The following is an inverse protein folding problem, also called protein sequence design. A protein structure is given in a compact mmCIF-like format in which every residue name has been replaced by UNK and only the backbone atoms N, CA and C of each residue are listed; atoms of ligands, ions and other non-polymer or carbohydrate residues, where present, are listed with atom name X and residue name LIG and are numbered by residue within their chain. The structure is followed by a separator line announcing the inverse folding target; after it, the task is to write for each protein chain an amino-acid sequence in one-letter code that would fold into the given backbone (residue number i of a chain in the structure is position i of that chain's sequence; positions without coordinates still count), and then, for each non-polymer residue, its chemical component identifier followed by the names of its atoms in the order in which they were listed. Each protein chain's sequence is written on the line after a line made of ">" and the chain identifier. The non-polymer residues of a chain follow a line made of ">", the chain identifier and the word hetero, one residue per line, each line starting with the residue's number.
data_IF_120071078920
#
_entry.id   IF_120071078920
#
_cell.length_a   1.000
_cell.length_b   1.000
_cell.length_c   1.000
_cell.angle_alpha   90.00
_cell.angle_beta   90.00
_cell.angle_gamma   90.00
#
_symmetry.space_group_name_H-M   'P 1'
#
loop_
_entity.id
_entity.type
_entity.pdbx_description
1 polymer ?
#
# COMPACT_ATOMS: atom_id res chain seq x y z
N UNK A 1 13.62 26.72 -12.63
CA UNK A 1 12.90 25.27 -13.93
C UNK A 1 11.76 25.23 -13.22
N UNK A 2 10.81 25.68 -14.22
CA UNK A 2 9.47 25.04 -13.37
C UNK A 2 8.96 23.64 -14.31
N UNK A 3 8.41 22.49 -13.94
CA UNK A 3 8.14 21.49 -14.52
C UNK A 3 7.38 21.90 -15.89
N UNK A 4 7.22 21.15 -16.57
CA UNK A 4 6.43 21.13 -17.89
C UNK A 4 4.88 20.76 -16.95
N UNK A 5 3.91 21.54 -17.18
CA UNK A 5 2.37 21.54 -16.56
C UNK A 5 1.78 20.03 -16.70
N UNK A 6 2.11 19.01 -18.17
CA UNK A 6 1.92 18.13 -18.34
C UNK A 6 2.59 17.07 -17.16
N UNK A 7 3.48 17.61 -17.11
CA UNK A 7 4.60 16.65 -16.01
C UNK A 7 3.48 16.52 -14.32
N UNK A 8 3.44 17.54 -14.19
CA UNK A 8 2.73 18.12 -13.16
C UNK A 8 1.41 17.22 -12.55
N UNK A 9 0.62 17.34 -13.77
CA UNK A 9 -0.56 16.59 -13.55
C UNK A 9 -0.13 15.24 -13.83
N UNK A 10 1.07 14.19 -14.29
CA UNK A 10 1.01 13.03 -14.31
C UNK A 10 1.76 12.60 -12.95
N UNK A 11 2.29 13.79 -12.16
CA UNK A 11 2.37 13.28 -10.86
C UNK A 11 1.60 13.34 -9.43
N UNK A 12 0.53 14.11 -10.14
CA UNK A 12 -0.60 14.39 -9.36
C UNK A 12 -0.96 12.50 -9.40
N UNK A 13 -1.32 12.65 -10.71
CA UNK A 13 -1.99 11.43 -11.22
C UNK A 13 -1.43 9.92 -10.63
N UNK A 14 -0.18 10.21 -10.71
CA UNK A 14 0.50 8.93 -9.35
C UNK A 14 0.71 9.05 -8.29
N UNK A 15 -0.03 10.00 -7.71
CA UNK A 15 -0.21 10.25 -5.87
C UNK A 15 -1.48 9.49 -5.69
N UNK A 16 -2.38 9.09 -6.67
CA UNK A 16 -3.42 8.57 -6.18
C UNK A 16 -3.36 6.83 -6.01
N UNK A 17 -2.38 6.52 -6.62
CA UNK A 17 -2.25 5.15 -7.32
C UNK A 17 -1.37 4.93 -5.42
N UNK A 18 -1.04 5.79 -4.76
CA UNK A 18 -0.76 5.32 -3.11
C UNK A 18 -2.03 5.03 -2.43
N UNK A 19 -2.77 6.08 -2.74
CA UNK A 19 -4.15 5.80 -1.97
C UNK A 19 -4.94 4.79 -2.24
N UNK A 20 -4.91 4.64 -3.45
CA UNK A 20 -5.13 2.77 -3.78
C UNK A 20 -5.08 1.68 -2.77
N UNK A 21 -3.52 2.09 -3.13
CA UNK A 21 -2.88 0.93 -2.32
C UNK A 21 -3.10 0.67 -0.72
N UNK A 22 -3.43 2.00 -0.33
CA UNK A 22 -3.40 2.11 1.09
C UNK A 22 -4.48 2.00 1.12
N UNK A 23 -5.87 2.03 0.57
CA UNK A 23 -7.43 1.56 0.81
C UNK A 23 -7.44 -0.15 0.47
N UNK A 24 -6.81 -0.42 -0.63
CA UNK A 24 -7.03 -1.85 -0.08
C UNK A 24 -5.83 -2.87 0.34
N UNK A 25 -5.06 -2.11 1.15
CA UNK A 25 -3.86 -2.82 2.38
C UNK A 25 -5.02 -2.89 3.59
N UNK A 26 -5.71 -1.64 3.87
CA UNK A 26 -6.62 -1.43 5.15
C UNK A 26 -7.92 -2.35 4.49
N UNK A 27 -8.54 -2.36 3.46
CA UNK A 27 -9.47 -3.12 3.12
C UNK A 27 -9.34 -4.89 3.37
N UNK A 28 -8.34 -5.56 2.92
CA UNK A 28 -7.94 -6.90 2.85
C UNK A 28 -7.54 -7.38 3.66
N UNK A 29 -6.73 -6.24 4.65
CA UNK A 29 -6.48 -6.83 6.11
C UNK A 29 -7.13 -5.61 7.54
N UNK A 30 -8.14 -6.89 7.42
CA UNK A 30 -8.70 -5.32 8.76
C UNK A 30 -7.46 -5.86 10.18
N UNK A 31 -6.95 -4.59 10.25
CA UNK A 31 -6.36 -4.78 11.76
C UNK A 31 -6.71 -5.24 12.76
N UNK A 32 -8.12 -6.23 12.95
CA UNK A 32 -8.55 -6.22 14.01
C UNK A 32 -8.01 -7.05 15.11
N UNK A 33 -7.14 -8.29 14.27
CA UNK A 33 -6.75 -9.23 15.08
C UNK A 33 -5.27 -9.15 14.75
N UNK A 34 -4.37 -8.96 15.84
CA UNK A 34 -3.35 -8.64 15.91
C UNK A 34 -2.90 -10.56 16.11
N UNK A 35 -1.88 -10.80 15.56
CA UNK A 35 -1.26 -12.03 16.14
C UNK A 35 -0.38 -12.05 17.23
N UNK A 36 -0.14 -11.15 17.81
CA UNK A 36 0.60 -11.11 19.14
C UNK A 36 0.63 -9.15 19.79
N UNK A 37 0.24 -8.79 20.99
CA UNK A 37 0.61 -7.55 21.37
C UNK A 37 2.33 -7.29 21.11
N UNK A 38 3.21 -7.97 20.70
CA UNK A 38 4.59 -7.17 20.57
C UNK A 38 4.47 -6.14 19.60
N UNK A 39 5.50 -5.62 19.48
CA UNK A 39 6.38 -4.57 18.59
C UNK A 39 6.55 -5.05 17.32
N UNK A 40 7.47 -6.18 17.72
CA UNK A 40 7.60 -6.93 16.67
C UNK A 40 7.33 -7.82 15.75
N UNK A 41 5.96 -8.33 16.63
CA UNK A 41 4.87 -9.36 16.05
C UNK A 41 4.10 -8.23 14.90
N UNK A 42 3.59 -6.88 15.37
CA UNK A 42 3.03 -5.94 14.37
C UNK A 42 4.10 -5.36 13.45
N UNK A 43 5.14 -5.32 13.56
CA UNK A 43 6.29 -5.03 12.15
C UNK A 43 6.03 -6.39 10.96
N UNK A 44 6.44 -7.20 11.94
CA UNK A 44 6.39 -8.27 11.21
C UNK A 44 4.84 -8.83 10.02
N UNK A 45 3.94 -8.38 10.78
CA UNK A 45 2.63 -8.59 10.24
C UNK A 45 2.37 -7.83 9.21
N UNK A 46 2.67 -6.35 9.30
CA UNK A 46 3.21 -5.31 8.06
C UNK A 46 3.89 -5.79 6.98
N UNK A 47 4.83 -6.30 7.49
CA UNK A 47 5.75 -6.59 6.12
C UNK A 47 4.81 -7.93 5.49
N UNK A 48 4.04 -8.64 6.17
CA UNK A 48 4.00 -10.04 5.49
C UNK A 48 2.49 -9.66 4.74
N UNK A 49 1.79 -8.41 5.16
CA UNK A 49 0.42 -7.77 4.44
C UNK A 49 0.70 -7.47 3.57
N UNK A 50 2.07 -6.39 3.08
CA UNK A 50 2.67 -5.32 2.02
C UNK A 50 3.02 -7.01 1.46
N UNK A 51 3.78 -8.27 1.28
CA UNK A 51 4.21 -8.92 0.32
C UNK A 51 2.93 -9.49 -0.14
N UNK A 52 1.83 -9.70 0.98
CA UNK A 52 1.05 -10.43 0.65
C UNK A 52 0.24 -9.84 -0.80
N UNK A 53 0.34 -8.66 -0.42
CA UNK A 53 -1.05 -7.52 -1.42
C UNK A 53 -0.03 -7.61 -2.76
N UNK A 54 1.64 -7.34 -2.87
CA UNK A 54 2.15 -7.34 -3.97
C UNK A 54 2.18 -9.08 -5.05
N UNK A 55 1.98 -9.88 -4.43
CA UNK A 55 1.65 -11.48 -4.75
C UNK A 55 0.11 -11.38 -5.20
N UNK A 56 -0.61 -11.07 -4.69
CA UNK A 56 -1.70 -10.32 -4.77
C UNK A 56 -2.19 -10.02 -6.28
N UNK A 57 -1.59 -8.75 -6.40
CA UNK A 57 -1.37 -7.51 -7.99
C UNK A 57 -0.58 -8.38 -8.72
N UNK A 58 0.37 -9.55 -8.47
CA UNK A 58 0.88 -10.10 -9.10
C UNK A 58 0.68 -11.07 -10.02
N UNK A 59 -0.80 -12.23 -9.22
CA UNK A 59 -1.01 -13.06 -9.75
C UNK A 59 -2.91 -12.68 -10.35
N UNK A 60 -3.56 -11.46 -9.98
CA UNK A 60 -4.59 -10.94 -10.48
C UNK A 60 -3.93 -9.60 -11.70
N UNK A 61 -3.14 -9.85 -12.09
CA UNK A 61 -2.64 -9.52 -13.82
C UNK A 61 -2.58 -9.92 -14.69
#
# INVERSE_FOLDING_TARGET
>A
MELPAEVIAQIYKKRWQIEMLFKQLKQNFPLKYFLGDNENAIIIQIWSVMLANLLLMILKS
#
